data_IF_889821263378
#
_entry.id   IF_889821263378
#
_cell.length_a   1.000
_cell.length_b   1.000
_cell.length_c   1.000
_cell.angle_alpha   90.00
_cell.angle_beta   90.00
_cell.angle_gamma   90.00
#
_symmetry.space_group_name_H-M   'P 1'
#
loop_
_entity.id
_entity.type
_entity.pdbx_description
1 polymer ?
#
# COMPACT_ATOMS: atom_id res chain seq x y z
N UNK A 1 45.22 -9.25 17.64
CA UNK A 1 45.16 -8.74 19.69
C UNK A 1 43.78 -8.51 19.27
N UNK A 2 42.73 -9.38 19.70
CA UNK A 2 41.17 -9.40 19.50
C UNK A 2 40.73 -8.84 20.93
N UNK A 3 40.38 -7.31 20.74
CA UNK A 3 40.02 -7.05 22.41
C UNK A 3 38.24 -7.35 22.41
N UNK A 4 38.71 -8.50 23.37
CA UNK A 4 37.61 -9.16 24.10
C UNK A 4 36.63 -7.83 24.42
N UNK A 5 35.39 -7.29 23.75
CA UNK A 5 34.41 -6.85 24.16
C UNK A 5 33.65 -7.39 25.55
N UNK A 6 33.57 -6.46 26.50
CA UNK A 6 32.84 -7.07 28.12
C UNK A 6 31.06 -7.18 27.62
N UNK A 7 30.91 -8.47 27.79
CA UNK A 7 29.73 -8.14 27.49
C UNK A 7 28.63 -7.68 28.47
N UNK A 8 28.52 -7.20 29.33
CA UNK A 8 28.55 -6.36 30.66
C UNK A 8 28.15 -4.77 29.81
N UNK A 9 28.67 -4.62 29.21
CA UNK A 9 28.70 -3.16 28.79
C UNK A 9 27.21 -3.20 27.27
N UNK A 10 27.73 -4.18 26.47
CA UNK A 10 26.56 -4.81 25.79
C UNK A 10 25.16 -4.39 25.94
N UNK A 11 24.65 -5.56 27.20
CA UNK A 11 23.67 -5.24 27.90
C UNK A 11 23.24 -4.25 28.52
N UNK A 12 23.90 -3.49 28.96
CA UNK A 12 23.39 -1.84 29.30
C UNK A 12 22.80 -0.85 28.36
N UNK A 13 23.99 -1.19 27.42
CA UNK A 13 23.91 0.23 26.20
C UNK A 13 23.04 -0.48 25.42
N UNK A 14 22.76 -1.14 25.29
CA UNK A 14 21.48 -1.47 24.46
C UNK A 14 20.26 -0.96 24.35
N UNK A 15 19.47 -1.24 25.50
CA UNK A 15 18.53 -0.81 26.04
C UNK A 15 18.37 0.51 26.61
N UNK A 16 19.57 1.26 26.72
CA UNK A 16 19.68 2.52 26.69
C UNK A 16 19.61 3.35 25.28
N UNK A 17 19.85 2.85 24.80
CA UNK A 17 20.01 3.08 23.16
C UNK A 17 18.29 3.27 22.47
N UNK A 18 18.19 1.82 22.41
CA UNK A 18 16.76 1.95 22.06
C UNK A 18 15.64 2.60 23.06
N UNK A 19 16.11 3.51 24.19
CA UNK A 19 14.81 3.80 25.04
C UNK A 19 15.19 5.24 24.57
N UNK A 20 16.62 5.72 24.30
CA UNK A 20 16.63 7.12 23.96
C UNK A 20 16.46 7.29 22.47
N UNK A 21 16.22 6.21 21.25
CA UNK A 21 15.43 6.14 20.20
C UNK A 21 14.05 6.08 20.59
N UNK A 22 13.75 5.16 20.84
CA UNK A 22 12.12 5.43 21.62
C UNK A 22 11.49 6.98 22.04
N UNK A 23 12.58 7.66 22.39
CA UNK A 23 11.81 8.84 23.35
C UNK A 23 12.36 10.08 22.09
N UNK A 24 13.19 10.21 21.15
CA UNK A 24 13.29 10.54 19.35
C UNK A 24 11.61 10.28 18.99
N UNK A 25 11.26 9.11 18.48
CA UNK A 25 10.40 9.07 18.02
C UNK A 25 8.90 10.01 18.49
N UNK A 26 8.99 10.08 19.88
CA UNK A 26 7.85 10.47 20.62
C UNK A 26 8.15 11.88 20.66
N UNK A 27 9.34 12.25 20.96
CA UNK A 27 9.99 13.75 20.46
C UNK A 27 9.36 14.58 19.32
N UNK A 28 9.37 14.01 17.95
CA UNK A 28 9.28 13.87 16.72
C UNK A 28 8.41 13.33 15.92
N UNK A 29 6.65 13.50 16.66
CA UNK A 29 5.38 13.04 15.81
C UNK A 29 5.66 13.68 14.37
N UNK A 30 6.51 12.61 13.24
CA UNK A 30 6.62 13.05 12.24
C UNK A 30 5.23 13.61 11.81
N UNK A 31 4.83 15.19 11.79
CA UNK A 31 4.09 16.00 11.08
C UNK A 31 3.46 15.20 9.49
N UNK A 32 2.66 14.47 9.09
CA UNK A 32 2.40 14.43 7.92
C UNK A 32 2.33 15.62 7.48
N UNK A 33 3.43 16.37 6.61
CA UNK A 33 3.21 17.71 6.09
C UNK A 33 2.32 17.72 4.36
N UNK A 34 1.27 17.71 5.07
CA UNK A 34 0.56 18.53 3.36
C UNK A 34 1.02 20.10 2.87
N UNK A 35 1.58 20.10 1.84
CA UNK A 35 1.71 21.23 0.83
C UNK A 35 0.82 21.40 -0.21
N UNK A 36 -0.08 22.61 -0.10
CA UNK A 36 -0.93 22.99 -0.98
C UNK A 36 -0.37 23.53 -2.21
N UNK A 37 -0.19 22.96 -3.00
CA UNK A 37 0.36 23.52 -4.64
C UNK A 37 -0.25 24.77 -5.26
N UNK A 38 -1.81 24.32 -5.33
CA UNK A 38 -2.52 25.10 -5.91
C UNK A 38 -3.97 24.99 -4.71
N UNK A 39 -4.36 26.51 -4.56
CA UNK A 39 -5.78 26.23 -4.06
C UNK A 39 -6.92 27.12 -4.43
N UNK A 40 -7.42 26.99 -5.04
CA UNK A 40 -8.68 27.45 -5.74
C UNK A 40 -9.61 26.93 -5.54
N UNK A 41 -10.91 27.78 -5.45
CA UNK A 41 -12.18 27.18 -5.62
C UNK A 41 -12.63 26.10 -7.07
N UNK A 42 -11.82 26.61 -8.11
CA UNK A 42 -11.86 25.58 -9.50
C UNK A 42 -11.30 24.81 -9.38
N UNK A 43 -9.64 24.87 -8.85
CA UNK A 43 -8.38 23.59 -8.79
C UNK A 43 -8.11 23.81 -7.12
N UNK A 44 -7.38 22.22 -6.81
CA UNK A 44 -7.15 22.51 -5.88
C UNK A 44 -5.58 21.24 -6.29
N UNK A 45 -4.63 21.75 -5.84
CA UNK A 45 -3.36 20.36 -5.93
C UNK A 45 -2.51 20.37 -4.59
N UNK A 46 -2.31 19.18 -4.36
CA UNK A 46 -1.78 18.59 -2.79
C UNK A 46 -0.54 18.01 -2.75
N UNK A 47 0.68 18.60 -2.26
CA UNK A 47 1.57 17.00 -2.27
C UNK A 47 1.71 16.73 -0.80
N UNK A 48 1.57 15.72 -0.25
CA UNK A 48 2.03 15.21 1.01
C UNK A 48 2.89 14.20 0.93
N UNK A 49 3.37 13.56 2.12
CA UNK A 49 4.35 11.91 2.15
C UNK A 49 4.19 11.80 3.80
N UNK A 50 5.37 10.50 3.78
CA UNK A 50 5.54 10.29 4.60
C UNK A 50 6.95 9.30 4.27
N UNK A 51 7.81 9.31 6.09
CA UNK A 51 9.25 8.71 5.38
C UNK A 51 8.73 7.89 7.02
N UNK A 52 9.01 6.73 6.81
CA UNK A 52 9.05 5.47 7.77
C UNK A 52 10.53 4.66 7.70
N UNK A 53 11.23 4.18 9.14
CA UNK A 53 11.77 3.59 8.89
C UNK A 53 11.54 2.28 10.51
N UNK A 54 11.74 1.26 9.68
CA UNK A 54 11.51 -0.16 10.64
C UNK A 54 12.97 -1.04 10.40
N UNK A 55 13.60 -0.90 11.77
CA UNK A 55 14.91 -1.75 12.50
C UNK A 55 14.04 -3.46 13.02
N UNK A 56 14.81 -4.26 11.81
CA UNK A 56 14.76 -5.66 12.94
C UNK A 56 16.20 -6.16 13.08
N UNK A 57 16.47 -6.10 14.45
CA UNK A 57 17.67 -7.54 14.90
C UNK A 57 16.64 -8.72 15.35
N UNK A 58 17.64 -9.73 14.76
CA UNK A 58 17.00 -11.32 14.83
C UNK A 58 18.34 -11.73 15.05
N UNK A 59 18.28 -12.40 16.47
CA UNK A 59 19.83 -13.25 16.93
C UNK A 59 18.96 -15.00 17.01
N UNK A 60 20.03 -15.67 16.00
CA UNK A 60 20.13 -17.00 16.29
C UNK A 60 20.62 -17.81 17.21
N UNK A 61 20.10 -17.99 18.35
CA UNK A 61 20.58 -18.74 19.44
C UNK A 61 21.37 -20.44 19.08
N UNK A 62 20.81 -20.72 18.39
CA UNK A 62 21.67 -22.20 17.49
C UNK A 62 23.01 -21.86 16.67
N UNK A 63 22.80 -20.63 16.30
CA UNK A 63 24.37 -20.17 15.56
C UNK A 63 25.01 -19.42 16.08
N UNK A 64 24.92 -18.96 17.43
CA UNK A 64 25.33 -17.78 17.85
C UNK A 64 25.21 -15.99 16.79
N UNK A 65 24.59 -16.42 15.87
CA UNK A 65 24.80 -15.30 15.11
C UNK A 65 23.89 -13.66 15.08
N UNK A 66 24.09 -12.63 15.42
CA UNK A 66 23.49 -11.72 15.05
C UNK A 66 23.19 -11.02 13.60
N UNK A 67 21.85 -11.13 13.30
CA UNK A 67 21.72 -10.02 11.89
C UNK A 67 20.87 -8.84 12.25
N UNK A 68 21.11 -7.90 11.65
CA UNK A 68 20.55 -6.34 11.93
C UNK A 68 20.06 -5.98 10.28
N UNK A 69 18.55 -5.58 10.01
CA UNK A 69 18.45 -5.12 8.73
C UNK A 69 17.63 -3.74 9.21
N UNK A 70 18.18 -2.97 8.25
CA UNK A 70 17.20 -1.63 8.44
C UNK A 70 16.22 -1.76 6.80
N UNK A 71 14.82 -1.00 7.26
CA UNK A 71 14.43 -0.44 6.03
C UNK A 71 13.32 0.91 6.29
N UNK A 72 13.96 1.67 5.07
CA UNK A 72 13.16 2.96 5.39
C UNK A 72 12.44 3.25 3.62
N UNK A 73 11.33 3.60 3.97
CA UNK A 73 10.33 4.09 3.23
C UNK A 73 9.49 5.21 3.10
N UNK A 74 10.16 5.63 1.60
CA UNK A 74 9.53 7.24 1.47
C UNK A 74 8.60 7.12 0.69
N UNK A 75 7.21 7.82 0.82
CA UNK A 75 5.94 8.09 0.14
C UNK A 75 5.68 9.40 -0.34
N UNK A 76 5.72 9.73 -1.39
CA UNK A 76 5.02 11.14 -1.89
C UNK A 76 3.36 11.08 -2.12
N UNK A 77 2.70 11.83 -2.35
CA UNK A 77 1.70 11.78 -2.68
C UNK A 77 0.92 12.91 -3.12
N UNK A 78 0.60 13.14 -4.55
CA UNK A 78 0.11 13.91 -5.10
C UNK A 78 -1.21 13.79 -5.62
N UNK A 79 -2.76 14.71 -5.17
CA UNK A 79 -3.67 14.51 -5.30
C UNK A 79 -3.88 15.98 -5.93
N UNK A 80 -5.20 15.93 -6.79
CA UNK A 80 -5.35 17.11 -7.15
C UNK A 80 -7.07 16.87 -7.64
N UNK A 81 -8.00 18.01 -7.30
CA UNK A 81 -9.27 18.25 -8.05
C UNK A 81 -9.34 19.40 -9.16
N UNK A 82 -10.46 18.94 -9.72
CA UNK A 82 -10.79 19.98 -10.69
C UNK A 82 -12.38 20.48 -10.51
N UNK A 83 -12.80 21.12 -9.62
CA UNK A 83 -14.25 21.50 -9.07
C UNK A 83 -14.09 20.07 -8.75
N UNK A 84 -15.66 19.93 -8.14
CA UNK A 84 -16.16 18.47 -8.11
C UNK A 84 -16.14 17.46 -9.42
N UNK A 85 -16.21 17.47 -10.35
CA UNK A 85 -16.22 16.54 -12.04
C UNK A 85 -15.12 15.80 -11.93
N UNK A 86 -13.32 16.23 -11.20
CA UNK A 86 -12.90 15.21 -11.64
C UNK A 86 -11.85 15.29 -9.98
N UNK A 87 -10.95 13.94 -10.16
CA UNK A 87 -9.74 13.99 -9.65
C UNK A 87 -8.71 13.19 -9.91
N UNK A 88 -7.52 13.52 -9.26
CA UNK A 88 -6.30 12.65 -10.03
C UNK A 88 -5.66 12.56 -8.47
N UNK A 89 -4.91 11.11 -8.50
CA UNK A 89 -4.22 11.01 -7.03
C UNK A 89 -3.09 9.77 -7.90
N UNK A 90 -1.77 10.21 -7.23
CA UNK A 90 -0.28 10.34 -8.09
C UNK A 90 0.42 9.60 -6.70
N UNK A 91 1.06 8.80 -6.89
CA UNK A 91 1.43 7.86 -5.23
C UNK A 91 3.26 7.31 -5.54
N UNK A 92 3.97 7.90 -5.30
CA UNK A 92 5.67 7.76 -5.84
C UNK A 92 5.48 6.88 -4.70
N UNK A 93 6.42 5.73 -4.45
CA UNK A 93 7.15 4.99 -3.18
C UNK A 93 8.49 4.50 -3.59
N UNK A 94 9.53 5.07 -2.40
CA UNK A 94 11.02 4.80 -2.69
C UNK A 94 11.10 3.97 -1.62
N UNK A 95 11.65 2.75 -1.08
CA UNK A 95 12.39 1.98 -0.35
C UNK A 95 13.71 1.59 -0.46
N UNK A 96 14.40 1.76 0.57
CA UNK A 96 15.72 1.48 0.70
C UNK A 96 16.13 0.44 1.60
N UNK A 97 16.69 -0.51 1.88
CA UNK A 97 17.02 -1.72 2.68
C UNK A 97 19.09 -1.56 3.07
N UNK A 98 18.94 -1.64 4.27
CA UNK A 98 20.29 -1.72 4.59
C UNK A 98 20.50 -2.84 4.98
N UNK A 99 21.70 -3.70 4.95
CA UNK A 99 21.45 -4.95 5.07
C UNK A 99 21.25 -5.82 5.57
N UNK A 100 19.99 -6.73 4.26
CA UNK A 100 19.23 -7.10 3.96
C UNK A 100 19.17 -8.60 4.68
N UNK A 101 18.31 -8.92 5.42
CA UNK A 101 18.46 -9.78 6.18
C UNK A 101 18.46 -11.16 5.34
N UNK A 102 19.04 -12.17 5.95
CA UNK A 102 18.80 -13.41 4.99
C UNK A 102 17.60 -14.51 4.76
N UNK A 103 16.71 -14.21 5.68
CA UNK A 103 15.05 -14.49 6.43
C UNK A 103 14.24 -12.93 6.84
N UNK A 104 14.31 -12.44 5.82
CA UNK A 104 13.13 -11.26 6.32
C UNK A 104 11.91 -11.88 6.34
N UNK A 105 11.22 -11.40 7.50
CA UNK A 105 9.36 -11.60 7.01
C UNK A 105 8.81 -11.09 5.94
N UNK A 106 8.35 -11.37 4.98
CA UNK A 106 7.55 -10.93 3.93
C UNK A 106 7.40 -9.53 3.24
N UNK A 107 6.47 -9.25 4.63
CA UNK A 107 6.55 -7.38 5.07
C UNK A 107 7.34 -6.66 5.23
N UNK A 108 8.37 -7.09 5.31
CA UNK A 108 9.64 -6.68 5.32
C UNK A 108 10.33 -6.53 4.17
N UNK A 109 10.78 -7.08 3.09
CA UNK A 109 11.21 -7.44 2.19
C UNK A 109 10.50 -6.53 0.88
N UNK A 110 9.08 -6.31 0.61
CA UNK A 110 8.40 -5.72 -0.02
C UNK A 110 7.95 -4.36 0.02
N UNK A 111 8.78 -3.75 -1.05
CA UNK A 111 8.45 -2.34 -1.03
C UNK A 111 7.30 -1.91 -1.98
N UNK A 112 7.26 -2.31 -3.03
CA UNK A 112 5.69 -2.70 -3.71
C UNK A 112 5.46 -3.83 -3.93
N UNK A 113 4.87 -4.62 -3.30
CA UNK A 113 4.04 -6.11 -3.26
C UNK A 113 3.74 -5.41 -5.15
N UNK A 114 4.48 -6.42 -5.82
CA UNK A 114 3.94 -6.44 -7.70
C UNK A 114 2.12 -6.95 -7.02
N UNK A 115 1.22 -6.61 -7.29
CA UNK A 115 -0.31 -7.09 -6.67
C UNK A 115 -0.92 -7.60 -8.23
N UNK A 116 -1.12 -8.99 -8.15
CA UNK A 116 -1.50 -9.81 -8.96
C UNK A 116 -2.17 -8.58 -10.31
N UNK A 117 -3.15 -7.82 -10.38
CA UNK A 117 -3.62 -6.60 -11.10
C UNK A 117 -2.81 -5.47 -11.28
N UNK A 118 -1.23 -5.82 -11.38
CA UNK A 118 -0.53 -5.06 -12.28
C UNK A 118 0.04 -5.27 -13.89
N UNK A 119 -0.54 -4.46 -14.75
CA UNK A 119 0.07 -4.53 -16.52
C UNK A 119 1.28 -4.49 -16.04
N UNK A 120 1.94 -3.82 -15.74
CA UNK A 120 3.23 -3.17 -16.15
C UNK A 120 3.14 -2.40 -14.22
N UNK A 121 4.66 -3.48 -13.36
CA UNK A 121 4.98 -2.96 -12.51
C UNK A 121 5.29 -1.63 -12.00
N UNK A 122 5.63 -1.26 -12.97
CA UNK A 122 6.46 0.80 -13.10
C UNK A 122 7.67 0.66 -11.83
N UNK A 123 8.27 -0.97 -11.65
CA UNK A 123 9.00 -0.76 -10.29
C UNK A 123 10.69 -0.98 -10.80
N UNK A 124 11.74 0.03 -10.45
CA UNK A 124 12.70 0.41 -11.24
C UNK A 124 13.91 -0.04 -9.91
N UNK A 125 14.79 -0.92 -9.46
CA UNK A 125 15.70 -1.45 -8.88
C UNK A 125 16.83 -0.59 -8.93
N UNK A 126 17.05 0.14 -8.21
CA UNK A 126 18.15 1.21 -8.86
C UNK A 126 19.48 0.80 -8.13
N UNK A 127 20.08 -0.08 -6.84
CA UNK A 127 20.76 -0.91 -6.69
C UNK A 127 21.15 -2.02 -5.64
N UNK A 128 21.60 -2.94 -5.79
CA UNK A 128 21.63 -3.87 -5.39
C UNK A 128 23.38 -4.09 -5.00
N UNK A 129 23.54 -3.93 -3.88
CA UNK A 129 25.15 -4.85 -3.11
C UNK A 129 24.63 -5.60 -1.97
N UNK A 130 25.37 -5.89 -1.99
CA UNK A 130 25.36 -7.28 -0.89
C UNK A 130 24.40 -6.43 0.84
N UNK A 131 25.34 -5.32 0.98
CA UNK A 131 24.34 -4.51 1.93
C UNK A 131 23.53 -3.37 2.08
N UNK A 132 23.15 -3.53 0.39
CA UNK A 132 22.09 -2.08 0.74
C UNK A 132 21.04 -2.33 -0.87
N UNK A 133 19.87 -2.30 -1.01
CA UNK A 133 19.35 -2.20 -1.57
C UNK A 133 18.00 -1.22 -2.12
N UNK A 134 17.97 -0.66 -3.09
CA UNK A 134 16.77 0.51 -3.05
C UNK A 134 16.02 0.19 -4.41
N UNK A 135 14.60 0.41 -4.12
CA UNK A 135 13.80 0.28 -4.93
C UNK A 135 12.90 1.43 -5.49
N UNK A 136 12.42 2.11 -6.35
CA UNK A 136 11.30 2.85 -6.59
C UNK A 136 9.90 2.62 -7.07
N UNK A 137 9.07 2.34 -7.54
CA UNK A 137 7.72 2.09 -7.58
C UNK A 137 6.76 3.01 -7.61
N UNK A 138 5.67 3.28 -8.97
CA UNK A 138 4.56 3.76 -8.60
C UNK A 138 3.35 3.02 -8.18
N UNK A 139 3.23 3.07 -6.84
CA UNK A 139 2.02 2.84 -6.26
C UNK A 139 0.39 3.21 -6.27
N UNK A 140 0.43 4.27 -6.87
CA UNK A 140 -0.99 4.58 -7.52
C UNK A 140 -0.76 5.77 -8.16
N UNK A 141 -1.74 5.81 -9.35
CA UNK A 141 -2.06 6.86 -10.65
C UNK A 141 -3.23 6.69 -11.49
N UNK A 142 -4.45 7.32 -11.16
CA UNK A 142 -5.52 7.00 -10.89
C UNK A 142 -5.91 8.52 -11.42
N UNK A 143 -7.39 8.80 -12.77
CA UNK A 143 -8.25 9.65 -12.71
C UNK A 143 -9.36 9.11 -12.17
N UNK A 144 -10.54 9.79 -11.42
CA UNK A 144 -11.70 9.60 -11.36
C UNK A 144 -12.33 10.96 -11.74
N UNK A 145 -13.26 10.84 -12.83
CA UNK A 145 -14.12 11.18 -13.75
C UNK A 145 -15.65 11.42 -12.55
N UNK A 146 -15.98 12.14 -12.49
CA UNK A 146 -17.54 12.40 -11.69
C UNK A 146 -18.67 12.63 -12.38
N UNK A 147 -19.82 11.81 -12.37
CA UNK A 147 -20.80 12.48 -13.34
C UNK A 147 -22.14 12.18 -12.31
N UNK A 148 -23.22 12.70 -12.17
CA UNK A 148 -23.95 13.31 -11.52
C UNK A 148 -24.85 11.70 -10.83
N UNK A 149 -24.69 10.39 -11.54
CA UNK A 149 -25.00 9.13 -10.93
C UNK A 149 -24.05 7.91 -11.21
N UNK A 150 -22.76 8.60 -11.65
CA UNK A 150 -21.63 7.56 -11.86
C UNK A 150 -20.54 8.31 -12.06
N UNK A 151 -19.22 7.29 -11.13
CA UNK A 151 -17.57 7.85 -10.85
C UNK A 151 -17.26 6.43 -11.79
N UNK A 152 -16.51 7.36 -12.80
CA UNK A 152 -15.68 6.59 -13.78
C UNK A 152 -13.97 6.58 -13.08
N UNK A 153 -13.55 5.77 -12.68
CA UNK A 153 -11.86 5.55 -12.13
C UNK A 153 -11.27 4.94 -13.16
N UNK A 154 -9.86 5.75 -13.48
CA UNK A 154 -9.21 4.81 -14.25
C UNK A 154 -7.62 4.90 -14.27
N UNK A 155 -6.92 3.61 -14.23
CA UNK A 155 -5.69 3.38 -13.53
C UNK A 155 -5.44 3.23 -13.10
N UNK A 156 -4.01 3.15 -11.94
CA UNK A 156 -3.90 2.32 -10.69
C UNK A 156 -4.18 2.91 -9.66
N UNK A 157 -5.35 2.03 -9.22
CA UNK A 157 -6.07 2.79 -8.24
C UNK A 157 -6.19 1.59 -6.78
N UNK A 158 -6.16 1.92 -5.36
CA UNK A 158 -6.97 1.58 -4.78
C UNK A 158 -8.80 0.37 -4.21
N UNK A 159 -8.79 -0.35 -4.68
CA UNK A 159 -9.99 -0.81 -4.99
C UNK A 159 -10.78 -1.62 -3.64
N UNK A 160 -11.77 -0.92 -2.67
CA UNK A 160 -12.16 -1.89 -1.66
C UNK A 160 -13.21 -2.36 -1.50
N UNK A 161 -14.25 -2.94 -1.00
CA UNK A 161 -14.84 -3.75 -1.38
C UNK A 161 -15.89 -4.11 -0.41
N UNK A 162 -15.38 -3.73 0.65
CA UNK A 162 -16.31 -3.68 2.25
C UNK A 162 -14.95 -2.94 3.11
N UNK A 163 -15.78 -2.91 3.90
CA UNK A 163 -15.48 -1.90 5.55
C UNK A 163 -14.58 -2.44 6.76
N UNK A 164 -14.47 -3.52 6.47
CA UNK A 164 -12.98 -4.20 7.61
C UNK A 164 -11.92 -4.02 7.59
N UNK A 165 -11.74 -3.84 8.82
CA UNK A 165 -9.98 -3.48 9.39
C UNK A 165 -9.16 -3.94 9.65
N UNK A 166 -9.39 -5.71 10.30
CA UNK A 166 -8.22 -6.47 9.77
C UNK A 166 -8.00 -7.10 9.06
N UNK A 167 -8.99 -7.89 8.11
CA UNK A 167 -8.92 -8.40 6.63
C UNK A 167 -10.04 -8.62 6.30
N UNK A 168 -10.35 -8.41 4.96
CA UNK A 168 -11.31 -8.15 3.99
C UNK A 168 -11.72 -9.36 3.32
N UNK A 169 -12.69 -10.77 3.38
CA UNK A 169 -12.47 -11.68 3.12
C UNK A 169 -13.48 -11.54 1.66
N UNK A 170 -14.34 -10.58 1.50
CA UNK A 170 -14.70 -9.77 0.57
C UNK A 170 -13.91 -8.83 -0.23
N UNK A 171 -12.64 -8.74 -0.45
CA UNK A 171 -11.30 -8.29 -0.73
C UNK A 171 -10.77 -9.17 -2.16
N UNK A 172 -11.34 -9.29 -3.37
CA UNK A 172 -11.15 -10.45 -4.31
C UNK A 172 -9.30 -9.87 -5.37
N UNK A 173 -9.51 -8.82 -5.01
CA UNK A 173 -8.25 -8.15 -5.92
C UNK A 173 -6.86 -7.87 -5.22
N UNK A 174 -6.70 -7.33 -3.94
CA UNK A 174 -5.71 -7.01 -3.13
C UNK A 174 -5.95 -6.96 -1.93
N UNK A 175 -6.64 -8.23 -1.42
CA UNK A 175 -6.42 -8.36 0.48
C UNK A 175 -4.83 -7.92 0.61
N UNK A 176 -4.99 -7.48 1.63
CA UNK A 176 -3.58 -7.02 2.44
C UNK A 176 -3.09 -8.89 3.05
N UNK A 177 -1.19 -8.62 3.30
CA UNK A 177 -0.74 -10.49 3.54
C UNK A 177 -1.24 -10.20 5.14
N UNK A 178 -1.42 -11.17 5.45
CA UNK A 178 -1.54 -11.16 7.13
C UNK A 178 -0.09 -10.83 7.90
N UNK A 179 1.03 -11.04 7.05
CA UNK A 179 2.46 -10.57 7.57
C UNK A 179 2.44 -9.41 7.23
N UNK A 180 2.22 -8.58 6.43
CA UNK A 180 2.03 -7.18 6.29
C UNK A 180 2.18 -6.46 7.70
N UNK A 181 3.37 -5.64 7.73
CA UNK A 181 3.38 -4.90 8.44
C UNK A 181 3.02 -3.52 7.86
N UNK A 182 3.21 -2.84 7.00
CA UNK A 182 2.84 -1.68 6.54
C UNK A 182 1.32 -1.77 5.84
N UNK A 183 -0.15 -1.65 6.56
CA UNK A 183 -0.89 -1.95 6.42
C UNK A 183 -1.77 -0.49 5.56
N UNK A 184 -1.47 0.61 5.67
CA UNK A 184 -1.21 2.06 5.70
C UNK A 184 -2.32 2.53 4.51
N UNK A 185 -1.68 1.85 3.40
CA UNK A 185 -1.73 2.46 1.56
C UNK A 185 -2.19 0.56 1.52
N UNK A 186 -3.62 0.59 1.20
CA UNK A 186 -4.00 -0.64 -0.10
C UNK A 186 -3.19 -0.27 -1.50
N UNK A 187 -2.61 -1.75 -1.56
CA UNK A 187 -1.93 -1.41 -3.08
C UNK A 187 -2.95 -1.32 -3.95
N UNK A 188 -2.25 -0.74 -5.33
CA UNK A 188 -2.83 -0.30 -6.61
C UNK A 188 -3.35 -1.27 -7.44
N UNK A 189 -4.56 -1.36 -7.96
CA UNK A 189 -4.78 -2.22 -9.12
C UNK A 189 -4.80 -1.43 -10.08
N UNK A 190 -4.07 -2.17 -11.60
CA UNK A 190 -3.99 -1.24 -12.85
C UNK A 190 -5.77 -1.49 -13.40
N UNK A 191 -6.72 -0.91 -13.72
CA UNK A 191 -7.50 -1.01 -14.44
C UNK A 191 -8.81 0.02 -14.40
N UNK A 192 -10.12 -0.51 -14.54
CA UNK A 192 -11.00 0.52 -14.57
C UNK A 192 -12.58 0.19 -13.65
N UNK A 193 -12.51 1.56 -12.94
CA UNK A 193 -13.71 1.31 -11.84
C UNK A 193 -14.97 2.15 -12.05
N UNK A 194 -16.66 1.49 -12.40
CA UNK A 194 -17.49 2.12 -12.45
C UNK A 194 -18.34 2.15 -11.76
N UNK A 195 -18.65 3.20 -10.72
CA UNK A 195 -19.81 3.11 -9.57
C UNK A 195 -20.90 4.05 -9.89
N UNK A 196 -21.98 3.50 -10.14
CA UNK A 196 -23.34 3.48 -10.25
C UNK A 196 -24.37 3.66 -9.00
N UNK A 197 -24.78 4.85 -8.94
CA UNK A 197 -25.54 4.96 -7.51
C UNK A 197 -27.05 5.03 -8.05
N UNK A 198 -27.65 4.19 -6.96
CA UNK A 198 -28.85 3.90 -7.69
C UNK A 198 -29.73 4.16 -6.77
N UNK A 199 -29.73 4.82 -5.25
CA UNK A 199 -30.23 5.57 -4.49
C UNK A 199 -29.22 6.10 -3.18
N UNK A 200 -29.89 5.89 -1.86
CA UNK A 200 -29.71 6.34 -1.08
C UNK A 200 -28.92 5.00 -0.30
N UNK A 201 -27.47 4.86 -0.13
CA UNK A 201 -26.47 3.57 0.34
C UNK A 201 -26.81 2.13 -1.10
N UNK A 202 -27.47 2.54 -2.04
CA UNK A 202 -27.55 1.19 -3.10
C UNK A 202 -27.17 2.17 -4.29
N UNK A 203 -26.16 0.76 -5.22
CA UNK A 203 -25.31 0.83 -5.94
C UNK A 203 -25.21 -0.18 -6.40
N UNK A 204 -24.38 0.03 -7.85
CA UNK A 204 -23.33 -1.52 -8.73
C UNK A 204 -22.25 -1.01 -8.76
N UNK A 205 -21.14 -1.53 -8.56
CA UNK A 205 -19.79 -1.24 -9.39
C UNK A 205 -19.47 -2.18 -10.01
N UNK A 206 -18.80 -1.91 -11.01
CA UNK A 206 -18.48 -2.75 -12.48
C UNK A 206 -16.80 -2.24 -12.40
N UNK A 207 -16.18 -3.77 -11.67
CA UNK A 207 -14.55 -3.36 -12.13
C UNK A 207 -13.90 -4.47 -12.65
N UNK A 208 -12.96 -3.61 -13.57
CA UNK A 208 -12.05 -4.35 -14.38
C UNK A 208 -10.12 -4.44 -13.52
N UNK A 209 -10.01 -5.46 -13.17
CA UNK A 209 -8.33 -5.46 -12.89
C UNK A 209 -7.99 -5.76 -14.12
N UNK A 210 -6.61 -4.98 -14.84
CA UNK A 210 -5.73 -5.80 -15.94
C UNK A 210 -4.60 -6.49 -15.04
N UNK A 211 -5.01 -7.59 -15.38
CA UNK A 211 -3.33 -8.62 -15.14
C UNK A 211 -1.96 -8.01 -16.06
N UNK A 212 -1.36 -9.12 -15.84
CA UNK A 212 0.26 -9.21 -16.49
C UNK A 212 0.04 -8.52 -17.81
N UNK A 213 0.83 -7.86 -18.53
CA UNK A 213 0.77 -7.28 -19.94
C UNK A 213 -1.04 -7.71 -20.74
N UNK A 214 -1.84 -6.87 -19.38
CA UNK A 214 -3.17 -6.99 -20.52
C UNK A 214 -3.87 -8.39 -20.56
N UNK A 215 -3.28 -9.63 -20.29
CA UNK A 215 -3.48 -10.53 -20.31
C UNK A 215 -4.94 -11.42 -19.81
N UNK A 216 -5.87 -11.76 -20.91
CA UNK A 216 -7.41 -12.11 -20.43
C UNK A 216 -7.76 -13.24 -19.49
N UNK A 217 -6.32 -13.75 -19.15
CA UNK A 217 -6.13 -14.93 -18.45
C UNK A 217 -5.62 -15.13 -16.58
N UNK A 218 -5.14 -13.41 -16.61
CA UNK A 218 -4.56 -12.77 -15.80
C UNK A 218 -5.47 -11.52 -14.99
N UNK A 219 -6.36 -11.13 -16.20
CA UNK A 219 -7.10 -10.33 -15.76
C UNK A 219 -8.46 -10.83 -14.72
N UNK A 220 -8.86 -9.80 -14.26
CA UNK A 220 -10.50 -9.87 -13.55
C UNK A 220 -11.44 -8.71 -13.94
N UNK A 221 -12.59 -9.38 -13.84
CA UNK A 221 -13.82 -8.70 -13.96
C UNK A 221 -14.27 -8.79 -12.71
N UNK A 222 -15.12 -7.87 -11.96
CA UNK A 222 -16.08 -7.83 -11.28
C UNK A 222 -17.59 -7.28 -11.28
N UNK A 223 -19.04 -7.74 -10.75
CA UNK A 223 -19.99 -6.31 -10.53
C UNK A 223 -20.27 -6.67 -9.21
N UNK A 224 -20.21 -5.81 -8.90
CA UNK A 224 -21.03 -6.19 -6.90
C UNK A 224 -22.20 -4.81 -7.24
N UNK A 225 -23.57 -5.85 -6.48
CA UNK A 225 -24.47 -4.71 -6.18
C UNK A 225 -24.63 -4.78 -4.81
N UNK A 226 -25.14 -3.37 -4.24
CA UNK A 226 -25.34 -3.45 -2.89
C UNK A 226 -26.63 -2.51 -2.41
N UNK A 227 -27.02 -2.79 -1.38
CA UNK A 227 -28.30 -1.99 -0.95
C UNK A 227 -28.23 -2.35 0.43
N UNK A 228 -29.47 -0.97 0.90
CA UNK A 228 -29.06 -1.05 2.55
C UNK A 228 -31.09 -1.40 2.91
N UNK A 229 -31.39 -2.54 3.34
CA UNK A 229 -32.61 -3.02 3.42
C UNK A 229 -33.34 -3.26 4.44
N UNK A 230 -34.22 -2.79 5.11
CA UNK A 230 -34.72 -2.97 7.03
C UNK A 230 -33.39 -2.78 7.86
N UNK A 231 -32.37 -1.77 7.58
CA UNK A 231 -31.28 -2.06 8.61
C UNK A 231 -30.07 -2.78 8.19
N UNK A 232 -30.52 -3.71 7.47
CA UNK A 232 -29.63 -4.76 7.02
C UNK A 232 -28.67 -3.81 5.37
N UNK A 233 -27.27 -4.22 5.60
CA UNK A 233 -26.54 -4.21 4.60
C UNK A 233 -26.35 -5.08 3.82
N UNK A 234 -26.89 -5.18 2.60
CA UNK A 234 -27.02 -6.44 1.72
C UNK A 234 -26.02 -6.47 0.67
N UNK A 235 -25.26 -7.16 0.38
CA UNK A 235 -24.20 -7.01 -0.93
C UNK A 235 -23.93 -8.82 -1.41
N UNK A 236 -24.24 -8.04 -2.80
CA UNK A 236 -24.49 -9.91 -3.83
C UNK A 236 -22.76 -9.12 -4.83
N UNK A 237 -22.32 -10.23 -5.37
CA UNK A 237 -20.99 -10.07 -6.28
C UNK A 237 -21.01 -11.33 -6.88
N UNK A 238 -20.40 -10.90 -8.18
CA UNK A 238 -20.26 -12.14 -9.10
C UNK A 238 -19.16 -11.35 -10.17
N UNK A 239 -18.32 -12.61 -10.91
CA UNK A 239 -17.17 -12.21 -11.43
C UNK A 239 -16.39 -13.15 -12.18
N UNK A 240 -15.49 -12.83 -12.43
CA UNK A 240 -14.14 -13.80 -13.12
C UNK A 240 -12.88 -13.44 -12.75
N UNK A 241 -12.19 -14.52 -12.30
CA UNK A 241 -10.65 -14.25 -11.83
C UNK A 241 -9.90 -15.19 -12.68
N UNK A 242 -9.15 -14.24 -13.51
CA UNK A 242 -8.24 -15.45 -14.64
C UNK A 242 -9.23 -16.39 -14.95
N UNK A 243 -9.49 -17.98 -14.64
CA UNK A 243 -9.81 -18.87 -15.53
C UNK A 243 -11.50 -19.16 -14.67
N UNK A 244 -11.80 -18.99 -13.78
CA UNK A 244 -12.09 -19.28 -12.67
C UNK A 244 -13.48 -18.37 -12.50
N UNK A 245 -14.57 -18.60 -12.54
CA UNK A 245 -16.04 -17.74 -12.35
C UNK A 245 -16.33 -18.02 -9.85
N UNK A 246 -16.92 -16.62 -10.01
CA UNK A 246 -17.59 -17.04 -8.79
C UNK A 246 -18.51 -15.79 -8.61
N UNK A 247 -19.30 -16.35 -7.60
CA UNK A 247 -20.72 -15.60 -6.92
C UNK A 247 -20.94 -15.57 -5.53
N UNK A 248 -20.90 -14.55 -4.90
CA UNK A 248 -21.17 -14.71 -3.66
C UNK A 248 -22.16 -13.31 -2.69
#
# INVERSE_FOLDING_TARGET
>A
MIVKRNPLIVIILLPLFYLSYLTLIFLFPSPAYSVKLIDSDLISCELSGSLKGFYLGIHDNHIDKSHDGGLTLLRLILTGKVLEKASIEFHLLEGGMINPLPAAPSGFVSFSEATRFRADPWDHSQSTHEDFSSQIAIDRANITLRFPHCDLTLGRQAITLGTTYFWNPNDLLTAFSPYEFDREYKPGVDGAKVDIALGMFSGISFIYGAGDSFGLNESALLIRTFTNMFDFDLAMMAGRFRQDGFVG
#
